data_IF_353761938387
#
_entry.id   IF_353761938387
#
_cell.length_a   1.000
_cell.length_b   1.000
_cell.length_c   1.000
_cell.angle_alpha   90.00
_cell.angle_beta   90.00
_cell.angle_gamma   90.00
#
_symmetry.space_group_name_H-M   'P 1'
#
loop_
_entity.id
_entity.type
_entity.pdbx_description
1 polymer ?
#
# COMPACT_ATOMS: atom_id res chain seq x y z
N UNK A 1 -12.17 -12.05 27.19
CA UNK A 1 -10.68 -12.24 26.32
C UNK A 1 -10.06 -10.52 27.77
N UNK A 2 -9.08 -11.08 27.96
CA UNK A 2 -8.39 -9.93 28.83
C UNK A 2 -7.65 -9.23 27.92
N UNK A 3 -7.53 -7.44 28.02
CA UNK A 3 -6.99 -6.60 27.69
C UNK A 3 -5.75 -6.91 26.80
N UNK A 4 -4.71 -7.20 27.41
CA UNK A 4 -3.70 -7.23 27.22
C UNK A 4 -3.42 -8.55 26.02
N UNK A 5 -4.49 -9.16 25.74
CA UNK A 5 -4.66 -10.55 24.94
C UNK A 5 -5.04 -9.92 23.64
N UNK A 6 -6.38 -8.54 23.55
CA UNK A 6 -6.63 -7.84 22.89
C UNK A 6 -5.78 -7.48 21.82
N UNK A 7 -4.95 -6.69 23.29
CA UNK A 7 -3.90 -5.87 22.37
C UNK A 7 -2.23 -6.54 21.50
N UNK A 8 -2.52 -7.51 22.39
CA UNK A 8 -1.34 -8.16 21.39
C UNK A 8 -1.89 -8.78 20.25
N UNK A 9 -3.15 -9.72 19.84
CA UNK A 9 -3.80 -9.81 18.84
C UNK A 9 -3.78 -8.63 17.69
N UNK A 10 -4.35 -7.34 17.82
CA UNK A 10 -4.39 -6.17 17.07
C UNK A 10 -3.15 -6.07 16.83
N UNK A 11 -1.93 -6.26 17.16
CA UNK A 11 -0.82 -5.55 17.10
C UNK A 11 -0.22 -6.69 16.20
N UNK A 12 -0.28 -8.08 16.20
CA UNK A 12 0.19 -9.19 15.04
C UNK A 12 -0.75 -9.01 13.82
N UNK A 13 -2.24 -8.61 14.09
CA UNK A 13 -2.97 -8.70 12.70
C UNK A 13 -2.81 -6.98 11.87
N UNK A 14 -2.05 -6.36 12.84
CA UNK A 14 -1.83 -5.03 12.04
C UNK A 14 -0.31 -5.24 11.33
N UNK A 15 0.55 -5.81 12.11
CA UNK A 15 1.60 -6.22 11.52
C UNK A 15 1.18 -7.27 10.27
N UNK A 16 0.34 -8.17 10.05
CA UNK A 16 0.36 -9.12 9.11
C UNK A 16 -0.09 -8.43 7.93
N UNK A 17 -1.37 -7.58 8.28
CA UNK A 17 -2.32 -6.77 7.27
C UNK A 17 -1.55 -6.09 6.65
N UNK A 18 -0.39 -5.06 7.44
CA UNK A 18 0.36 -3.69 6.67
C UNK A 18 1.50 -4.55 5.97
N UNK A 19 1.79 -5.64 6.25
CA UNK A 19 3.03 -6.47 4.89
C UNK A 19 2.49 -7.14 4.24
N UNK A 20 1.01 -7.02 3.35
CA UNK A 20 0.30 -6.85 2.41
C UNK A 20 0.35 -6.31 1.58
N UNK A 21 0.91 -6.01 0.26
CA UNK A 21 1.05 -4.37 -0.30
C UNK A 21 -0.48 -4.66 -0.77
N UNK A 22 -1.40 -3.57 -0.49
CA UNK A 22 -2.80 -3.39 -0.77
C UNK A 22 -3.30 -1.91 -1.21
N UNK A 23 -2.34 -1.40 -2.31
CA UNK A 23 -2.68 -0.01 -2.83
C UNK A 23 -4.34 -0.37 -3.45
N UNK A 24 -4.50 0.63 -3.41
CA UNK A 24 -6.11 0.92 -4.16
C UNK A 24 -5.96 0.31 -5.76
N UNK A 25 -6.83 -0.32 -6.01
CA UNK A 25 -6.93 -1.18 -6.91
C UNK A 25 -6.28 -2.33 -7.03
N UNK A 26 -5.19 -2.92 -5.92
CA UNK A 26 -4.37 -4.20 -5.66
C UNK A 26 -4.64 -4.97 -4.14
N UNK A 27 -5.73 -5.00 -3.54
CA UNK A 27 -6.35 -4.85 -2.57
C UNK A 27 -6.71 -6.67 -2.30
N UNK A 28 -6.50 -7.31 -3.59
CA UNK A 28 -7.07 -8.60 -3.39
C UNK A 28 -6.42 -9.70 -2.10
N UNK A 29 -5.19 -9.95 -2.53
CA UNK A 29 -4.43 -10.60 -0.87
C UNK A 29 -4.67 -10.18 -0.04
N UNK A 30 -4.78 -9.01 0.34
CA UNK A 30 -5.57 -8.13 1.75
C UNK A 30 -7.08 -8.61 1.77
N UNK A 31 -7.46 -8.66 1.06
CA UNK A 31 -9.14 -9.18 1.41
C UNK A 31 -9.21 -10.24 1.67
N UNK A 32 -8.34 -11.20 0.47
CA UNK A 32 -8.44 -12.71 1.24
C UNK A 32 -7.82 -13.30 2.58
N UNK A 33 -6.78 -12.29 2.69
CA UNK A 33 -6.17 -12.33 4.05
C UNK A 33 -7.04 -12.43 5.26
N UNK A 34 -8.32 -11.06 5.13
CA UNK A 34 -9.03 -11.04 6.28
C UNK A 34 -10.26 -11.66 6.09
N UNK A 35 -10.66 -12.17 4.87
CA UNK A 35 -11.97 -13.55 5.26
C UNK A 35 -11.47 -14.94 5.85
N UNK A 36 -10.05 -14.92 5.42
CA UNK A 36 -9.53 -15.88 6.13
C UNK A 36 -9.35 -15.98 7.49
N UNK A 37 -8.89 -14.75 8.63
CA UNK A 37 -9.07 -14.46 9.59
C UNK A 37 -11.00 -14.23 9.94
N UNK A 38 -11.60 -13.75 9.38
CA UNK A 38 -13.30 -13.61 9.77
C UNK A 38 -13.63 -15.21 9.92
N UNK A 39 -13.58 -16.21 9.09
CA UNK A 39 -13.89 -17.46 8.77
C UNK A 39 -13.35 -18.38 9.85
N UNK A 40 -11.92 -17.82 10.48
CA UNK A 40 -11.22 -18.61 11.85
C UNK A 40 -11.58 -17.99 12.80
N UNK A 41 -12.30 -17.00 13.28
CA UNK A 41 -13.24 -16.48 14.25
C UNK A 41 -14.59 -16.90 14.31
N UNK A 42 -15.30 -17.93 13.29
CA UNK A 42 -16.05 -18.82 13.33
C UNK A 42 -17.81 -17.62 11.97
N UNK A 43 -16.94 -16.66 11.72
CA UNK A 43 -17.64 -15.79 11.00
C UNK A 43 -18.15 -16.02 9.53
N UNK A 44 -18.88 -16.14 8.61
CA UNK A 44 -19.00 -15.75 7.36
C UNK A 44 -18.86 -14.50 6.47
N UNK A 45 -17.64 -14.16 5.89
CA UNK A 45 -17.41 -13.02 4.84
C UNK A 45 -17.79 -13.27 4.04
N UNK A 46 -18.86 -12.28 3.27
CA UNK A 46 -19.18 -11.92 1.87
C UNK A 46 -18.64 -11.20 1.52
N UNK A 47 -17.97 -11.24 0.09
CA UNK A 47 -17.54 -10.64 -1.21
C UNK A 47 -18.58 -9.95 -1.92
N UNK A 48 -18.33 -8.28 -1.74
CA UNK A 48 -19.37 -7.46 -3.17
C UNK A 48 -18.33 -7.94 -4.13
N UNK A 49 -18.99 -7.09 -5.27
CA UNK A 49 -18.89 -7.18 -6.67
C UNK A 49 -17.42 -6.50 -6.36
N UNK A 50 -17.16 -5.59 -5.92
CA UNK A 50 -16.40 -4.66 -5.66
C UNK A 50 -15.05 -4.88 -4.73
N UNK A 51 -15.32 -6.25 -4.41
CA UNK A 51 -14.11 -6.70 -3.11
C UNK A 51 -14.45 -6.09 -1.88
N UNK A 52 -15.46 -5.24 -1.70
CA UNK A 52 -16.22 -5.35 0.11
C UNK A 52 -15.88 -6.59 1.04
N UNK A 53 -16.29 -6.74 1.71
CA UNK A 53 -16.27 -7.82 2.80
C UNK A 53 -17.04 -7.28 3.71
N UNK A 54 -18.20 -7.88 3.63
CA UNK A 54 -19.29 -7.84 4.61
C UNK A 54 -19.21 -9.05 5.97
N UNK A 55 -18.92 -8.39 6.83
CA UNK A 55 -19.39 -9.61 8.21
C UNK A 55 -20.41 -9.29 8.87
N UNK A 56 -21.39 -10.27 9.01
CA UNK A 56 -22.62 -9.94 10.13
C UNK A 56 -21.99 -10.39 11.50
N UNK A 57 -21.37 -9.69 12.71
CA UNK A 57 -21.60 -9.67 14.00
C UNK A 57 -22.08 -10.65 14.78
N UNK A 58 -23.47 -10.08 14.71
CA UNK A 58 -24.75 -10.79 15.54
C UNK A 58 -25.23 -9.49 15.75
N UNK A 59 -26.15 -9.92 16.87
CA UNK A 59 -27.05 -8.85 17.37
C UNK A 59 -28.11 -9.18 17.50
N UNK A 60 -29.36 -7.89 17.79
CA UNK A 60 -30.94 -7.72 17.78
C UNK A 60 -30.98 -6.20 17.98
N UNK A 61 -32.40 -5.73 17.17
CA UNK A 61 -32.53 -4.30 17.48
C UNK A 61 -31.88 -4.10 16.08
N UNK A 62 -31.47 -2.05 16.01
CA UNK A 62 -30.95 -1.33 15.03
C UNK A 62 -30.00 -2.14 14.51
N UNK A 63 -29.67 -1.67 13.13
CA UNK A 63 -28.46 -2.18 12.80
C UNK A 63 -27.45 -1.30 13.18
N UNK A 64 -26.23 -1.28 13.52
CA UNK A 64 -24.76 -0.78 13.72
C UNK A 64 -24.19 -1.14 12.87
N UNK A 65 -23.43 -0.11 11.81
CA UNK A 65 -22.42 -0.60 10.70
C UNK A 65 -21.09 0.37 11.40
N UNK A 66 -19.85 -1.05 11.24
CA UNK A 66 -18.59 -0.59 11.50
C UNK A 66 -17.74 -0.22 10.08
N UNK A 67 -17.36 0.39 9.50
CA UNK A 67 -16.56 0.30 8.31
C UNK A 67 -15.35 0.46 8.47
N UNK A 68 -14.45 0.43 7.97
CA UNK A 68 -12.86 0.64 7.97
C UNK A 68 -12.53 0.56 6.56
N UNK A 69 -11.29 0.97 5.51
CA UNK A 69 -10.82 0.91 4.61
C UNK A 69 -9.63 -0.09 4.72
N UNK A 70 -9.10 -1.14 3.71
CA UNK A 70 -8.39 -2.03 3.59
C UNK A 70 -7.13 -1.59 2.51
N UNK A 71 -7.42 -0.26 1.93
CA UNK A 71 -6.50 -0.27 1.02
C UNK A 71 -5.18 0.92 1.51
N UNK A 72 -4.06 0.66 1.41
CA UNK A 72 -2.79 1.14 1.75
C UNK A 72 -2.49 2.04 0.01
N UNK A 73 -1.63 2.80 0.62
CA UNK A 73 -1.06 4.20 0.13
C UNK A 73 -0.32 3.35 -0.91
N UNK A 74 0.19 4.00 -2.52
CA UNK A 74 1.13 3.22 -3.25
C UNK A 74 1.32 4.35 -4.61
N UNK A 75 1.58 3.46 -5.45
CA UNK A 75 2.33 4.51 -7.17
C UNK A 75 1.71 3.05 -7.88
N UNK A 76 1.60 3.82 -9.23
CA UNK A 76 1.45 3.08 -10.57
C UNK A 76 2.86 3.32 -11.29
N UNK A 77 3.43 2.51 -12.15
CA UNK A 77 4.02 3.02 -13.29
C UNK A 77 3.81 3.78 -14.27
N UNK A 78 3.82 4.95 -14.49
CA UNK A 78 3.56 5.92 -15.49
C UNK A 78 3.77 5.95 -17.04
N UNK A 79 5.54 5.62 -16.75
CA UNK A 79 6.30 5.56 -17.73
C UNK A 79 7.84 4.62 -17.25
N UNK A 80 8.51 4.29 -18.26
CA UNK A 80 9.98 3.97 -18.26
C UNK A 80 10.85 5.10 -18.86
N UNK A 81 11.74 5.72 -18.14
CA UNK A 81 12.40 6.94 -18.92
C UNK A 81 13.34 5.96 -19.32
N UNK A 82 14.36 7.37 -20.21
CA UNK A 82 15.32 5.99 -21.04
C UNK A 82 16.35 5.56 -20.57
N UNK A 83 16.88 6.26 -19.45
CA UNK A 83 18.12 5.53 -18.34
C UNK A 83 17.39 4.62 -17.62
N UNK A 84 16.18 3.87 -18.25
CA UNK A 84 15.97 2.40 -17.79
C UNK A 84 14.91 2.95 -15.88
N UNK A 85 15.09 4.03 -15.44
CA UNK A 85 14.29 4.25 -14.25
C UNK A 85 12.60 4.39 -14.86
N UNK A 86 11.98 3.91 -13.40
CA UNK A 86 10.62 4.13 -13.82
C UNK A 86 9.87 5.48 -13.12
N UNK A 87 9.09 6.10 -13.87
CA UNK A 87 8.17 7.32 -13.69
C UNK A 87 6.81 6.76 -12.75
N UNK A 88 7.03 7.46 -11.53
CA UNK A 88 5.75 6.89 -11.01
C UNK A 88 4.17 7.59 -11.49
N UNK A 89 3.34 7.41 -10.81
CA UNK A 89 1.80 8.01 -10.37
C UNK A 89 1.61 7.17 -9.09
N UNK A 90 0.86 8.34 -8.28
CA UNK A 90 0.52 8.13 -6.66
C UNK A 90 -1.01 7.50 -6.88
N UNK A 91 -1.24 6.79 -6.30
CA UNK A 91 -2.57 5.63 -5.98
C UNK A 91 -2.72 5.80 -4.48
N UNK A 92 -3.69 6.89 -4.36
CA UNK A 92 -4.12 7.92 -2.90
C UNK A 92 -3.25 8.96 -3.06
N UNK A 93 -3.41 9.23 -1.55
CA UNK A 93 -2.99 10.74 -0.75
C UNK A 93 -1.97 10.95 -0.46
N UNK A 94 -0.50 10.19 -0.77
CA UNK A 94 0.69 10.66 -0.33
C UNK A 94 1.35 12.03 -0.53
N UNK A 95 2.27 12.01 0.68
CA UNK A 95 2.97 12.95 -0.15
C UNK A 95 4.83 12.72 -0.11
N UNK A 96 4.94 12.82 -1.92
CA UNK A 96 6.44 11.92 -2.04
C UNK A 96 7.56 12.32 -1.10
N UNK A 97 7.86 13.53 -0.10
CA UNK A 97 8.52 13.77 0.55
C UNK A 97 8.63 12.77 1.82
N UNK A 98 7.72 11.97 2.28
CA UNK A 98 7.75 10.52 3.12
C UNK A 98 7.88 9.51 2.23
N UNK A 99 8.38 9.04 0.58
CA UNK A 99 8.49 8.16 0.23
C UNK A 99 10.38 8.32 -0.57
N UNK A 100 10.91 9.60 -0.46
CA UNK A 100 11.93 10.00 -1.09
C UNK A 100 13.21 8.50 -0.14
N UNK A 101 13.92 8.02 -1.11
CA UNK A 101 14.99 7.32 -0.27
C UNK A 101 14.97 5.67 0.22
N UNK A 102 13.00 5.72 0.31
CA UNK A 102 12.13 5.15 0.76
C UNK A 102 12.70 3.07 -0.30
N UNK A 103 12.52 1.92 0.59
CA UNK A 103 12.48 1.02 -0.83
C UNK A 103 11.19 0.71 -0.93
N UNK A 104 10.91 -0.30 -2.63
CA UNK A 104 10.23 -0.53 -2.86
C UNK A 104 9.60 -1.71 -3.59
N UNK A 105 8.70 -2.05 -3.65
CA UNK A 105 8.38 -3.46 -4.27
C UNK A 105 7.48 -2.82 -5.40
N UNK A 106 7.50 -3.53 -6.44
CA UNK A 106 7.07 -3.83 -8.02
C UNK A 106 6.60 -4.39 -8.79
N UNK A 107 5.30 -4.65 -8.36
CA UNK A 107 3.91 -5.84 -9.05
C UNK A 107 3.65 -6.12 -10.59
N UNK A 108 4.80 -6.43 -11.36
CA UNK A 108 4.17 -6.80 -12.35
C UNK A 108 3.00 -7.41 -13.14
N UNK A 109 2.36 -7.35 -13.80
CA UNK A 109 1.24 -8.24 -14.49
C UNK A 109 1.46 -9.46 -14.36
N UNK A 110 2.19 -10.09 -14.84
CA UNK A 110 2.58 -11.31 -14.72
C UNK A 110 2.62 -12.09 -13.36
N UNK A 111 2.06 -11.54 -12.36
CA UNK A 111 2.88 -11.71 -11.07
C UNK A 111 4.24 -12.06 -10.33
N UNK A 112 5.19 -11.13 -11.66
CA UNK A 112 6.83 -10.76 -10.64
C UNK A 112 6.79 -9.60 -9.98
N UNK A 113 7.45 -10.04 -9.27
CA UNK A 113 7.83 -8.88 -8.04
C UNK A 113 9.54 -8.55 -8.15
N UNK A 114 9.59 -7.41 -8.51
CA UNK A 114 11.05 -6.43 -8.45
C UNK A 114 11.02 -5.80 -7.10
N UNK A 115 12.79 -5.35 -6.38
CA UNK A 115 12.66 -4.37 -5.26
C UNK A 115 13.38 -3.57 -6.19
N UNK A 116 13.33 -1.87 -5.38
CA UNK A 116 14.08 -1.29 -5.88
C UNK A 116 13.94 0.04 -4.87
N UNK A 117 14.43 1.02 -5.40
CA UNK A 117 14.36 2.57 -4.23
C UNK A 117 13.65 3.61 -4.78
N UNK A 118 12.68 4.22 -4.11
CA UNK A 118 12.33 5.54 -4.40
C UNK A 118 12.89 6.64 -4.67
N UNK A 119 13.78 7.80 -5.47
CA UNK A 119 14.39 8.48 -5.92
C UNK A 119 13.51 9.78 -6.27
N UNK A 120 14.25 10.86 -5.39
CA UNK A 120 14.39 12.39 -6.33
C UNK A 120 15.17 12.17 -7.53
N UNK A 121 14.71 13.20 -8.96
CA UNK A 121 15.25 13.09 -9.82
C UNK A 121 16.53 13.53 -9.80
N UNK A 122 17.24 14.31 -9.09
CA UNK A 122 18.73 14.99 -8.52
C UNK A 122 19.01 14.75 -7.14
N UNK A 123 19.08 13.56 -6.32
CA UNK A 123 19.54 12.83 -5.46
C UNK A 123 20.67 13.81 -4.37
N UNK A 124 21.57 14.42 -5.43
CA UNK A 124 22.71 14.87 -4.36
C UNK A 124 23.07 16.17 -5.09
N UNK A 125 23.16 17.00 -3.38
CA UNK A 125 23.32 18.36 -3.18
C UNK A 125 24.49 18.98 -4.02
N UNK A 126 25.40 18.09 -4.26
CA UNK A 126 26.08 18.46 -5.24
C UNK A 126 25.83 18.40 -7.10
N UNK A 127 24.94 18.01 -7.65
CA UNK A 127 24.28 18.12 -8.26
C UNK A 127 23.34 19.32 -8.83
N UNK A 128 22.47 19.54 -7.82
CA UNK A 128 21.23 20.30 -7.55
C UNK A 128 21.64 21.45 -6.99
N UNK A 129 21.63 22.95 -7.41
CA UNK A 129 21.98 24.10 -7.10
C UNK A 129 20.71 24.17 -6.13
N UNK A 130 19.32 23.44 -6.22
CA UNK A 130 18.52 23.90 -5.20
C UNK A 130 17.49 22.64 -4.77
N UNK A 131 16.59 23.07 -3.69
CA UNK A 131 16.02 21.84 -3.16
C UNK A 131 14.93 21.47 -4.01
N UNK A 132 14.74 20.21 -4.99
CA UNK A 132 14.17 19.89 -5.55
C UNK A 132 12.70 19.70 -5.10
N UNK A 133 11.99 20.42 -4.80
CA UNK A 133 10.16 19.67 -4.73
C UNK A 133 10.09 18.44 -5.10
N UNK A 134 9.53 17.37 -3.93
CA UNK A 134 9.32 16.27 -4.13
C UNK A 134 7.88 15.73 -4.59
N UNK A 135 7.74 16.29 -5.76
CA UNK A 135 6.26 15.95 -6.27
C UNK A 135 6.52 14.64 -7.61
N UNK A 136 5.38 14.33 -7.80
CA UNK A 136 5.18 12.96 -9.06
C UNK A 136 6.19 13.45 -10.48
N UNK A 137 6.49 14.57 -10.41
CA UNK A 137 6.76 14.88 -12.25
C UNK A 137 8.88 14.80 -11.57
N UNK A 138 9.22 14.96 -10.14
CA UNK A 138 10.49 14.87 -9.86
C UNK A 138 10.69 13.89 -9.26
N UNK A 139 10.14 12.49 -9.38
CA UNK A 139 10.15 11.00 -8.41
C UNK A 139 10.10 10.60 -9.99
N UNK A 140 11.45 8.87 -9.08
CA UNK A 140 11.83 8.23 -9.87
C UNK A 140 12.19 6.66 -8.94
N UNK A 141 11.54 6.18 -10.01
CA UNK A 141 12.16 4.55 -9.24
C UNK A 141 13.23 3.84 -10.02
N UNK A 142 14.20 3.68 -9.05
CA UNK A 142 15.77 2.53 -9.21
C UNK A 142 15.13 1.41 -8.80
N UNK A 143 14.73 0.51 -10.39
CA UNK A 143 15.10 -1.45 -10.06
C UNK A 143 16.26 -1.71 -9.34
N UNK A 144 16.50 -2.79 -8.25
CA UNK A 144 17.41 -3.42 -8.11
C UNK A 144 18.14 -4.67 -8.87
N UNK A 145 17.47 -4.26 -10.19
CA UNK A 145 18.11 -5.05 -11.23
C UNK A 145 19.33 -4.40 -12.13
N UNK A 146 20.44 -5.14 -12.98
CA UNK A 146 21.19 -5.07 -13.71
C UNK A 146 20.87 -4.27 -14.98
N UNK A 147 20.09 -3.35 -14.98
CA UNK A 147 19.90 -2.91 -16.41
C UNK A 147 19.54 -0.86 -16.21
N UNK A 148 20.11 -0.68 -17.41
CA UNK A 148 20.46 0.83 -17.35
C UNK A 148 19.63 1.73 -18.20
N UNK A 149 18.69 0.71 -19.14
CA UNK A 149 18.04 1.63 -20.55
C UNK A 149 16.53 1.03 -20.25
N UNK A 150 15.99 1.63 -21.04
CA UNK A 150 14.37 1.50 -21.64
C UNK A 150 14.15 0.29 -21.83
N UNK A 151 15.12 -0.24 -23.14
CA UNK A 151 14.59 -1.48 -23.72
C UNK A 151 14.63 -2.56 -22.22
N UNK A 152 15.85 -2.86 -21.95
CA UNK A 152 16.07 -3.98 -20.28
C UNK A 152 15.22 -3.81 -19.69
N UNK A 153 15.06 -2.39 -19.28
CA UNK A 153 13.65 -2.29 -18.00
C UNK A 153 12.07 -2.55 -18.42
N UNK A 154 12.13 -2.38 -19.76
CA UNK A 154 10.45 -2.65 -20.38
C UNK A 154 10.31 -4.18 -20.81
N UNK A 155 11.75 -4.84 -20.73
CA UNK A 155 11.19 -6.47 -20.74
C UNK A 155 11.07 -7.03 -19.37
N UNK A 156 10.98 -6.69 -18.55
CA UNK A 156 11.16 -6.66 -17.12
C UNK A 156 9.63 -6.21 -16.57
N UNK A 157 9.34 -4.74 -16.84
CA UNK A 157 8.19 -4.09 -16.38
C UNK A 157 7.18 -3.69 -17.56
N UNK A 158 6.03 -4.29 -17.41
CA UNK A 158 5.19 -4.13 -18.40
C UNK A 158 4.53 -2.52 -18.13
N UNK A 159 3.32 -1.72 -18.97
CA UNK A 159 2.66 -0.51 -18.42
C UNK A 159 2.01 -1.55 -17.29
N UNK A 160 1.24 -0.51 -16.62
CA UNK A 160 0.20 -0.50 -15.42
C UNK A 160 0.93 -1.68 -14.16
N UNK A 161 2.14 -1.56 -14.35
CA UNK A 161 2.87 -2.24 -12.74
C UNK A 161 2.32 -1.59 -11.46
N UNK A 162 2.00 -2.27 -10.54
CA UNK A 162 1.83 -1.31 -9.59
C UNK A 162 2.85 -1.24 -8.65
N UNK A 163 3.21 -0.61 -7.69
CA UNK A 163 4.14 -0.15 -6.77
C UNK A 163 3.86 0.56 -5.55
N UNK A 164 4.41 -0.33 -4.45
CA UNK A 164 4.16 -0.73 -3.28
C UNK A 164 5.54 0.02 -2.45
N UNK A 165 5.30 0.92 -1.23
CA UNK A 165 6.68 0.94 -0.27
C UNK A 165 6.47 0.75 0.65
N UNK A 166 7.02 -0.12 1.24
CA UNK A 166 6.89 -1.47 2.58
C UNK A 166 7.71 -0.51 3.71
N UNK A 167 6.58 0.11 4.43
CA UNK A 167 7.25 0.66 6.09
C UNK A 167 7.46 -0.30 6.73
N UNK A 168 8.78 -1.37 6.69
CA UNK A 168 8.51 -2.15 7.38
C UNK A 168 8.92 -2.04 8.85
N UNK A 169 8.72 -1.15 9.43
CA UNK A 169 9.14 -0.51 10.63
C UNK A 169 7.85 -0.07 11.17
N UNK A 170 7.80 -0.88 12.40
CA UNK A 170 6.84 -0.44 13.48
C UNK A 170 6.33 0.70 13.61
N UNK A 171 7.52 1.59 14.14
CA UNK A 171 7.81 3.18 14.18
C UNK A 171 7.17 3.87 13.41
N UNK A 172 7.11 3.46 11.53
CA UNK A 172 6.19 4.24 10.78
C UNK A 172 4.62 3.79 10.62
N UNK A 173 4.42 2.36 11.43
CA UNK A 173 2.91 1.97 11.11
C UNK A 173 2.25 3.07 12.46
N UNK A 174 2.75 2.97 13.41
CA UNK A 174 1.96 4.35 14.26
C UNK A 174 1.83 5.52 13.94
N UNK A 175 2.38 6.40 13.13
CA UNK A 175 2.18 7.45 12.50
C UNK A 175 1.05 7.16 11.40
N UNK A 176 1.27 6.17 10.57
CA UNK A 176 0.16 5.47 9.57
C UNK A 176 -1.34 4.87 10.25
N UNK A 177 -0.98 4.34 11.25
CA UNK A 177 -2.53 3.91 12.05
C UNK A 177 -3.32 5.18 13.14
N UNK A 178 -2.60 6.08 13.27
CA UNK A 178 -2.96 7.43 13.78
C UNK A 178 -3.63 8.05 12.65
N UNK A 179 -3.60 7.68 11.14
CA UNK A 179 -3.98 8.43 9.97
C UNK A 179 -5.45 7.77 9.30
N UNK A 180 -5.10 6.05 9.57
CA UNK A 180 -5.82 5.44 9.21
C UNK A 180 -7.27 5.77 10.07
N UNK A 181 -6.92 5.51 11.78
CA UNK A 181 -8.00 5.53 12.75
C UNK A 181 -9.02 6.40 12.76
N UNK A 182 -8.69 7.84 12.51
CA UNK A 182 -9.49 9.76 12.16
C UNK A 182 -10.41 9.07 11.83
N UNK A 183 -10.57 8.08 10.81
CA UNK A 183 -11.59 7.67 9.58
C UNK A 183 -12.59 6.90 9.84
N UNK A 184 -12.90 6.43 11.64
CA UNK A 184 -13.78 5.50 11.69
C UNK A 184 -15.12 6.19 11.98
N UNK A 185 -15.70 6.37 11.00
CA UNK A 185 -17.43 6.66 11.14
C UNK A 185 -18.52 5.59 11.63
N UNK A 186 -18.98 5.47 12.32
CA UNK A 186 -20.00 5.16 13.35
C UNK A 186 -20.67 5.94 12.34
N UNK A 187 -21.64 5.08 11.59
CA UNK A 187 -23.41 5.70 10.73
C UNK A 187 -24.11 5.00 11.24
N UNK A 188 -24.88 5.02 11.99
CA UNK A 188 -26.19 4.76 12.36
C UNK A 188 -27.16 4.85 11.19
N UNK A 189 -27.61 3.85 10.73
CA UNK A 189 -28.41 3.89 9.31
C UNK A 189 -30.12 3.50 10.45
N UNK A 190 -30.83 4.96 9.95
CA UNK A 190 -31.89 5.50 10.42
C UNK A 190 -33.01 4.53 9.36
#
# INVERSE_FOLDING_TARGET
MSLEKNLAYIGEQLKSLTAIASPTGFTKKATEYLCEQFQKMGYEPELSNKGNINVVLGGEGSPLVLTAHLDTLGAMVRSIKENGRLRPTTLGGHQWNTADGENCMVFTRDGKMYTGVVLNTEPSAHVADENIERKEENMEILLDENVNDKAGVKALVKRTTKIYTSHADITHIYNYIMYACAWWRIVPLV
#
